data_IF_376251563256
#
_entry.id   IF_376251563256
#
_cell.length_a   1.000
_cell.length_b   1.000
_cell.length_c   1.000
_cell.angle_alpha   90.00
_cell.angle_beta   90.00
_cell.angle_gamma   90.00
#
_symmetry.space_group_name_H-M   'P 1'
#
loop_
_entity.id
_entity.type
_entity.pdbx_description
1 polymer ?
#
# COMPACT_ATOMS: atom_id res chain seq x y z
N UNK A 1 -20.64 -28.48 29.80
CA UNK A 1 -19.41 -27.83 28.93
C UNK A 1 -20.31 -27.62 27.62
N UNK A 2 -20.38 -26.28 27.39
CA UNK A 2 -21.12 -25.77 25.93
C UNK A 2 -20.40 -24.84 25.83
N UNK A 3 -19.02 -25.09 24.45
CA UNK A 3 -18.75 -24.63 23.68
C UNK A 3 -19.83 -24.49 22.40
N UNK A 4 -20.02 -23.77 21.53
CA UNK A 4 -20.40 -24.03 20.37
C UNK A 4 -21.54 -23.43 19.75
N UNK A 5 -21.59 -21.80 19.37
CA UNK A 5 -22.29 -21.37 18.50
C UNK A 5 -21.97 -19.88 17.86
N UNK A 6 -21.33 -19.17 18.69
CA UNK A 6 -20.85 -17.97 18.59
C UNK A 6 -19.44 -17.71 18.68
N UNK A 7 -18.54 -18.87 18.97
CA UNK A 7 -16.89 -18.86 18.29
C UNK A 7 -17.04 -19.21 17.31
N UNK A 8 -17.48 -19.86 16.79
CA UNK A 8 -17.45 -20.55 15.10
C UNK A 8 -17.73 -19.02 14.16
N UNK A 9 -18.59 -18.47 14.77
CA UNK A 9 -18.83 -16.91 13.62
C UNK A 9 -18.19 -16.83 13.65
N UNK A 10 -17.41 -16.19 15.00
CA UNK A 10 -16.22 -15.31 14.97
C UNK A 10 -14.78 -15.53 14.23
N UNK A 11 -14.56 -17.01 13.80
CA UNK A 11 -13.42 -17.33 13.34
C UNK A 11 -13.39 -17.20 12.05
N UNK A 12 -14.63 -17.87 11.19
CA UNK A 12 -15.03 -17.73 9.89
C UNK A 12 -15.34 -16.28 9.41
N UNK A 13 -15.55 -15.10 10.36
CA UNK A 13 -15.48 -14.00 9.77
C UNK A 13 -14.35 -13.41 9.95
N UNK A 14 -13.32 -13.68 11.18
CA UNK A 14 -11.85 -13.11 11.04
C UNK A 14 -11.62 -13.36 10.05
N UNK A 15 -11.48 -14.99 9.17
CA UNK A 15 -10.85 -15.23 8.27
C UNK A 15 -11.56 -14.84 6.75
N UNK A 16 -12.70 -14.48 6.85
CA UNK A 16 -13.34 -13.37 5.32
C UNK A 16 -12.68 -12.14 5.84
N UNK A 17 -12.48 -11.65 7.06
CA UNK A 17 -11.90 -10.45 6.45
C UNK A 17 -9.75 -10.50 6.62
N UNK A 18 -9.43 -11.50 6.76
CA UNK A 18 -7.63 -11.55 6.49
C UNK A 18 -8.26 -11.61 4.56
N UNK A 19 -8.49 -12.86 4.50
CA UNK A 19 -8.66 -12.73 2.67
C UNK A 19 -9.23 -11.72 2.60
N UNK A 20 -9.98 -10.64 2.56
CA UNK A 20 -10.27 -9.67 2.19
C UNK A 20 -9.37 -8.61 1.92
N UNK A 21 -8.19 -8.00 3.03
CA UNK A 21 -7.61 -7.84 3.48
C UNK A 21 -6.13 -8.12 2.39
N UNK A 22 -5.96 -9.61 2.25
CA UNK A 22 -4.86 -10.07 1.45
C UNK A 22 -5.08 -9.26 -0.34
N UNK A 23 -6.61 -9.81 -0.24
CA UNK A 23 -7.11 -9.38 -2.14
C UNK A 23 -7.08 -7.71 -2.16
N UNK A 24 -6.95 -7.06 -1.41
CA UNK A 24 -6.81 -5.34 -1.58
C UNK A 24 -5.62 -4.98 -1.39
N UNK A 25 -4.59 -5.59 -0.87
CA UNK A 25 -3.23 -5.79 -0.71
C UNK A 25 -2.64 -6.43 -2.08
N UNK A 26 -3.07 -7.24 -2.78
CA UNK A 26 -2.91 -7.93 -4.09
C UNK A 26 -3.44 -6.79 -5.17
N UNK A 27 -4.41 -6.37 -5.02
CA UNK A 27 -4.59 -4.93 -5.99
C UNK A 27 -3.84 -3.70 -6.01
N UNK A 28 -3.20 -3.72 -4.27
CA UNK A 28 -2.66 -2.16 -4.45
C UNK A 28 -1.27 -2.67 -5.01
N UNK A 29 -0.50 -3.79 -4.99
CA UNK A 29 0.74 -4.50 -5.44
C UNK A 29 0.23 -4.19 -7.36
N UNK A 30 -0.86 -4.66 -7.87
CA UNK A 30 -1.16 -4.67 -9.49
C UNK A 30 -1.19 -2.92 -9.52
N UNK A 31 -1.45 -2.05 -9.24
CA UNK A 31 -1.75 -0.70 -9.04
C UNK A 31 -0.55 -0.30 -8.82
N UNK A 32 0.34 -0.08 -7.67
CA UNK A 32 1.92 0.39 -7.97
C UNK A 32 2.42 0.19 -8.84
N UNK A 33 2.47 -1.21 -9.38
CA UNK A 33 3.73 -1.75 -10.98
C UNK A 33 3.12 -1.08 -11.50
N UNK A 34 1.70 -0.27 -11.82
CA UNK A 34 1.39 0.33 -13.20
C UNK A 34 1.53 1.96 -12.73
N UNK A 35 2.14 2.68 -11.21
CA UNK A 35 2.39 3.68 -11.43
C UNK A 35 1.09 4.15 -10.76
N UNK A 36 -0.03 3.38 -11.01
CA UNK A 36 -1.41 4.05 -10.46
C UNK A 36 -1.21 4.50 -8.85
N UNK A 37 -1.02 5.71 -8.44
CA UNK A 37 -0.81 5.65 -6.65
C UNK A 37 -1.94 6.27 -6.23
N UNK A 38 -2.93 6.95 -7.36
CA UNK A 38 -4.09 7.24 -6.53
C UNK A 38 -4.91 5.92 -6.20
N UNK A 39 -5.32 5.01 -7.23
CA UNK A 39 -6.06 3.53 -6.83
C UNK A 39 -5.19 2.96 -5.64
N UNK A 40 -3.51 2.66 -5.49
CA UNK A 40 -3.09 2.12 -4.04
C UNK A 40 -3.47 3.20 -3.24
N UNK A 41 -4.07 4.58 -3.06
CA UNK A 41 -3.74 5.34 -1.87
C UNK A 41 -5.99 4.71 -1.79
N UNK A 42 -6.37 4.90 -2.73
CA UNK A 42 -8.08 4.34 -2.79
C UNK A 42 -8.06 2.94 -1.69
N UNK A 43 -7.40 2.07 -2.61
CA UNK A 43 -7.11 0.54 -1.73
C UNK A 43 -6.72 0.32 -0.13
N UNK A 44 -5.92 1.53 -0.14
CA UNK A 44 -5.22 1.56 1.41
C UNK A 44 -6.12 1.93 2.46
N UNK A 45 -6.70 2.80 1.98
CA UNK A 45 -7.85 2.86 2.48
C UNK A 45 -9.04 1.82 3.20
N UNK A 46 -9.72 1.24 1.94
CA UNK A 46 -9.95 0.54 1.94
C UNK A 46 -9.68 -0.82 3.08
N UNK A 47 -8.65 -1.26 3.04
CA UNK A 47 -7.50 -2.15 3.50
C UNK A 47 -7.74 -1.56 4.94
N UNK A 48 -7.42 -0.71 5.58
CA UNK A 48 -7.26 0.14 6.99
C UNK A 48 -8.81 0.37 7.23
N UNK A 49 -9.75 0.16 6.72
CA UNK A 49 -11.26 0.04 7.17
C UNK A 49 -11.87 -1.02 7.57
N UNK A 50 -11.16 -2.44 6.47
CA UNK A 50 -11.17 -3.96 6.75
C UNK A 50 -10.52 -4.47 8.11
N UNK A 51 -9.39 -3.75 8.74
CA UNK A 51 -8.34 -4.00 9.58
C UNK A 51 -8.99 -3.54 11.02
N UNK A 52 -9.85 -2.15 11.13
CA UNK A 52 -10.72 -1.65 11.79
C UNK A 52 -11.39 -2.60 12.36
N UNK A 53 -12.23 -3.46 11.35
CA UNK A 53 -13.30 -4.17 11.81
C UNK A 53 -12.90 -5.30 12.34
N UNK A 54 -11.44 -5.89 12.48
CA UNK A 54 -10.51 -7.15 13.32
C UNK A 54 -10.47 -7.14 14.40
N UNK A 55 -10.46 -7.86 15.24
CA UNK A 55 -10.34 -7.87 16.15
C UNK A 55 -9.01 -7.80 16.92
N UNK A 56 -8.29 -7.15 17.68
CA UNK A 56 -6.82 -6.00 18.06
C UNK A 56 -6.01 -7.74 18.35
N UNK A 57 -6.29 -8.90 19.05
CA UNK A 57 -5.76 -10.39 19.38
C UNK A 57 -6.68 -11.18 18.11
N UNK A 58 -5.88 -11.97 17.42
CA UNK A 58 -6.30 -13.53 16.92
C UNK A 58 -6.17 -14.40 18.23
N UNK A 59 -7.50 -14.50 18.82
CA UNK A 59 -7.24 -15.58 19.72
C UNK A 59 -6.85 -16.78 19.55
N UNK A 60 -6.49 -17.81 19.89
CA UNK A 60 -6.18 -18.83 20.25
C UNK A 60 -6.34 -19.81 18.48
N UNK A 61 -7.73 -19.71 18.58
CA UNK A 61 -8.54 -20.45 17.51
C UNK A 61 -9.00 -19.68 16.30
N UNK A 62 -8.18 -18.71 16.29
CA UNK A 62 -7.59 -18.10 14.88
C UNK A 62 -7.33 -19.00 13.75
N UNK A 63 -8.32 -18.85 12.61
CA UNK A 63 -8.01 -20.22 11.63
C UNK A 63 -5.99 -19.71 11.14
N UNK A 64 -5.81 -21.01 10.85
CA UNK A 64 -4.34 -20.64 10.39
C UNK A 64 -4.08 -20.43 9.06
N UNK A 65 -5.67 -20.30 8.57
CA UNK A 65 -5.66 -19.60 7.20
C UNK A 65 -5.67 -18.28 7.07
N UNK A 66 -6.40 -17.30 8.12
CA UNK A 66 -6.48 -16.06 8.68
C UNK A 66 -4.75 -15.54 9.12
N UNK A 67 -4.49 -16.34 10.16
CA UNK A 67 -3.11 -15.91 9.98
C UNK A 67 -1.66 -16.24 8.57
N UNK A 68 -2.34 -16.86 7.59
CA UNK A 68 -1.96 -17.18 6.55
C UNK A 68 -1.69 -16.14 5.51
N UNK A 69 -2.85 -15.23 5.35
CA UNK A 69 -3.22 -14.27 4.32
C UNK A 69 -2.93 -12.75 5.00
N UNK A 70 -2.84 -12.97 6.31
CA UNK A 70 -2.61 -11.66 7.09
C UNK A 70 -0.70 -11.65 6.58
N UNK A 71 0.10 -12.41 6.75
CA UNK A 71 1.61 -12.53 6.63
C UNK A 71 1.44 -12.31 5.21
N UNK A 72 1.02 -13.42 4.38
CA UNK A 72 1.04 -12.81 2.62
C UNK A 72 0.63 -11.19 2.97
N UNK A 73 0.13 -10.24 2.84
CA UNK A 73 -0.56 -9.18 3.22
C UNK A 73 1.27 -8.36 3.37
N UNK A 74 0.86 -8.79 4.48
CA UNK A 74 2.64 -7.72 5.00
C UNK A 74 3.61 -7.94 3.83
N UNK A 75 4.22 -9.31 3.69
CA UNK A 75 4.79 -9.38 2.64
C UNK A 75 4.59 -8.57 0.88
N UNK A 76 3.20 -8.69 0.90
CA UNK A 76 3.59 -7.59 -0.27
C UNK A 76 3.05 -6.01 0.11
N UNK A 77 2.69 -5.72 0.99
CA UNK A 77 2.93 -3.93 1.50
C UNK A 77 4.45 -3.71 1.65
N UNK A 78 5.46 -4.67 1.87
CA UNK A 78 6.86 -4.27 1.59
C UNK A 78 7.46 -4.19 0.35
N UNK A 79 6.54 -5.02 -0.93
CA UNK A 79 7.22 -5.16 -2.01
C UNK A 79 6.19 -3.40 -2.24
N UNK A 80 5.01 -3.09 -2.11
CA UNK A 80 4.56 -1.78 -2.24
C UNK A 80 5.18 -0.69 -1.97
N UNK A 81 5.66 -0.90 -0.55
CA UNK A 81 6.59 0.11 -0.13
C UNK A 81 8.11 0.40 -1.12
N UNK A 82 8.28 -0.66 -1.01
CA UNK A 82 9.60 -0.95 -2.00
C UNK A 82 9.74 -0.04 -3.74
N UNK A 83 8.68 -0.27 -4.35
CA UNK A 83 7.81 0.68 -5.33
C UNK A 83 7.65 1.86 -5.00
N UNK A 84 7.20 2.25 -3.95
CA UNK A 84 6.96 4.06 -3.77
C UNK A 84 8.13 4.35 -3.21
N UNK A 85 8.94 4.15 -2.58
CA UNK A 85 10.30 4.56 -2.55
C UNK A 85 10.88 4.65 -3.77
N UNK A 86 10.88 3.97 -4.98
CA UNK A 86 11.49 3.97 -5.85
C UNK A 86 10.94 5.50 -6.85
N UNK A 87 9.84 5.66 -6.86
CA UNK A 87 9.19 6.16 -7.59
C UNK A 87 9.18 7.61 -6.97
N UNK A 88 9.07 7.53 -5.41
CA UNK A 88 9.29 8.50 -4.99
C UNK A 88 10.86 9.36 -5.19
N UNK A 89 11.91 8.48 -5.23
CA UNK A 89 13.08 9.14 -5.70
C UNK A 89 13.04 8.86 -7.19
N UNK A 90 12.56 8.48 -8.19
CA UNK A 90 12.67 8.68 -9.48
C UNK A 90 11.63 10.73 -9.65
N UNK A 91 10.97 10.45 -8.84
CA UNK A 91 10.64 12.08 -8.97
C UNK A 91 11.20 12.97 -8.55
N UNK A 92 12.02 12.82 -7.24
CA UNK A 92 12.76 13.80 -6.94
C UNK A 92 13.93 14.57 -7.76
N UNK A 93 14.75 13.20 -8.64
CA UNK A 93 15.41 12.85 -10.01
C UNK A 93 14.76 14.02 -10.67
N UNK A 94 13.47 13.95 -10.97
CA UNK A 94 13.09 14.68 -12.29
C UNK A 94 12.82 16.10 -11.89
N UNK A 95 12.22 16.26 -10.76
CA UNK A 95 11.93 17.82 -10.29
C UNK A 95 13.50 18.00 -10.41
N UNK A 96 14.61 17.68 -9.75
CA UNK A 96 16.11 18.12 -9.95
C UNK A 96 16.43 18.64 -10.85
N UNK A 97 16.53 17.68 -12.22
CA UNK A 97 16.71 18.20 -13.28
C UNK A 97 15.90 19.34 -14.22
N UNK A 98 14.78 19.36 -13.77
CA UNK A 98 13.78 20.63 -14.54
C UNK A 98 14.31 21.59 -14.07
N UNK A 99 14.58 21.92 -12.51
CA UNK A 99 15.12 23.00 -11.44
C UNK A 99 16.43 23.51 -12.61
N UNK A 100 17.24 22.81 -12.72
CA UNK A 100 19.06 22.61 -13.53
C UNK A 100 18.54 23.25 -15.13
N UNK A 101 17.60 22.43 -15.57
CA UNK A 101 17.24 23.32 -17.20
C UNK A 101 16.81 24.66 -16.94
N UNK A 102 15.86 24.82 -15.95
CA UNK A 102 15.17 26.53 -15.78
C UNK A 102 16.42 27.17 -15.46
N UNK A 103 17.36 26.92 -14.51
CA UNK A 103 18.39 28.11 -13.80
C UNK A 103 19.71 28.10 -15.22
N UNK A 104 19.35 27.09 -16.20
CA UNK A 104 20.55 27.13 -17.09
C UNK A 104 19.45 28.32 -18.25
N UNK A 105 18.11 28.11 -18.57
CA UNK A 105 17.60 28.88 -19.24
C UNK A 105 17.76 30.17 -19.12
N UNK A 106 17.40 30.48 -17.81
CA UNK A 106 17.03 31.85 -17.68
C UNK A 106 19.31 32.42 -17.75
N UNK A 107 19.83 32.08 -17.38
CA UNK A 107 21.42 31.99 -17.36
C UNK A 107 22.00 32.43 -18.92
N UNK A 108 21.53 31.19 -19.75
CA UNK A 108 21.44 31.68 -20.91
C UNK A 108 20.59 33.05 -21.38
N UNK A 109 19.05 33.17 -21.22
CA UNK A 109 19.02 34.47 -21.61
C UNK A 109 19.34 36.05 -20.94
N UNK A 110 19.80 35.78 -20.02
CA UNK A 110 20.71 37.01 -19.36
C UNK A 110 22.29 37.15 -20.00
N UNK A 111 22.55 36.17 -20.38
CA UNK A 111 23.80 36.44 -21.23
C UNK A 111 23.79 36.81 -23.00
N UNK A 112 22.51 36.86 -23.06
CA UNK A 112 21.68 36.94 -24.40
C UNK A 112 21.17 38.39 -24.66
N UNK A 113 20.51 38.50 -24.16
CA UNK A 113 19.99 40.01 -23.78
C UNK A 113 21.08 41.26 -23.39
N UNK A 114 21.82 41.04 -22.84
CA UNK A 114 22.97 42.29 -22.19
C UNK A 114 24.37 42.13 -23.00
N UNK A 115 24.14 41.71 -24.36
CA UNK A 115 25.02 41.89 -25.33
C UNK A 115 25.18 42.86 -27.00
#
# INVERSE_FOLDING_TARGET
MVRNRDELGGAAAVELHAERVLELTRQMLRCARQGDWDSVMERDKLRNKQLGGMPDELGADSSARARQCLAESLEIEEKVRKLMVAERDRLGDESRKEMQLRTASDAYRQTSDGG
#
